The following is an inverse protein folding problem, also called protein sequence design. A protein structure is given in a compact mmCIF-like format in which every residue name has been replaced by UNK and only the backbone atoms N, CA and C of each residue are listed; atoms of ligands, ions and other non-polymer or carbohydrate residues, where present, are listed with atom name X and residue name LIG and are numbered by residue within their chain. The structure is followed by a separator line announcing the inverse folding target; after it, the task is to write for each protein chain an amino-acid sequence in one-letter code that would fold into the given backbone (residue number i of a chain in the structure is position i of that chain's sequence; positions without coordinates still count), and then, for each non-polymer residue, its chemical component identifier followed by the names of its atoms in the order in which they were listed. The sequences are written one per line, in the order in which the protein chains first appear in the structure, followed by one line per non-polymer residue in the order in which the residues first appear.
data_IF_350167501757
#
_entry.id   IF_350167501757
#
_cell.length_a   1.000
_cell.length_b   1.000
_cell.length_c   1.000
_cell.angle_alpha   90.00
_cell.angle_beta   90.00
_cell.angle_gamma   90.00
#
_symmetry.space_group_name_H-M   'P 1'
#
loop_
_entity.id
_entity.type
_entity.pdbx_description
1 polymer ?
#
# COMPACT_ATOMS: atom_id res chain seq x y z
N UNK A 1 2.68 7.22 9.66
CA UNK A 1 2.84 8.47 8.66
C UNK A 1 2.06 8.30 7.39
N UNK A 2 1.27 9.06 6.84
CA UNK A 2 0.78 9.38 5.96
C UNK A 2 2.09 9.28 4.80
N UNK A 3 2.28 9.33 4.11
CA UNK A 3 2.82 9.39 2.25
C UNK A 3 1.76 10.22 2.00
N UNK A 4 1.97 11.78 1.77
CA UNK A 4 1.55 12.79 1.35
C UNK A 4 2.79 13.15 -0.48
N UNK A 5 2.21 12.89 -1.55
CA UNK A 5 3.01 13.33 -2.68
C UNK A 5 3.58 11.79 -3.76
N UNK A 6 2.76 10.97 -3.68
CA UNK A 6 3.08 10.05 -4.79
C UNK A 6 1.86 10.34 -6.05
N UNK A 7 1.49 11.85 -6.38
CA UNK A 7 1.18 12.43 -7.13
C UNK A 7 1.68 13.36 -7.97
N UNK A 8 2.32 12.93 -9.63
CA UNK A 8 3.10 14.04 -10.36
C UNK A 8 3.04 14.88 -9.84
N UNK A 9 4.73 15.27 -9.49
CA UNK A 9 5.08 16.48 -8.96
C UNK A 9 5.66 16.66 -8.08
N UNK A 10 5.30 15.75 -7.23
CA UNK A 10 5.74 15.91 -5.78
C UNK A 10 7.41 15.86 -5.50
N UNK A 11 7.69 14.73 -6.23
CA UNK A 11 8.98 14.80 -6.39
C UNK A 11 10.46 15.81 -7.29
N UNK A 12 9.86 17.05 -7.78
CA UNK A 12 10.86 18.12 -8.64
C UNK A 12 10.62 19.59 -7.47
N UNK A 13 9.85 20.03 -6.64
CA UNK A 13 9.45 20.70 -6.04
C UNK A 13 9.79 21.43 -4.77
N UNK A 14 9.71 21.07 -3.64
CA UNK A 14 9.39 21.78 -2.33
C UNK A 14 10.29 20.78 -1.16
N UNK A 15 11.37 19.77 -1.24
CA UNK A 15 12.70 19.98 -0.27
C UNK A 15 11.91 18.68 0.77
N UNK A 16 10.25 18.32 0.04
CA UNK A 16 9.60 17.11 0.71
C UNK A 16 10.43 15.80 0.73
N UNK A 17 11.05 15.44 -0.55
CA UNK A 17 11.54 14.21 -0.66
C UNK A 17 12.54 13.39 0.46
N UNK A 18 13.68 14.62 0.83
CA UNK A 18 14.52 14.31 1.78
C UNK A 18 13.83 14.21 3.22
N UNK A 19 12.89 14.98 3.87
CA UNK A 19 12.15 14.48 4.72
C UNK A 19 11.43 13.02 4.65
N UNK A 20 10.57 13.11 3.83
CA UNK A 20 9.55 11.72 3.20
C UNK A 20 11.23 10.30 3.01
N UNK A 21 11.78 10.49 2.48
CA UNK A 21 12.64 9.18 2.59
C UNK A 21 13.70 8.81 3.76
N UNK A 22 13.63 9.49 5.01
CA UNK A 22 13.69 9.46 6.10
C UNK A 22 12.97 8.72 6.93
N UNK A 23 11.31 9.22 6.92
CA UNK A 23 10.03 8.45 7.23
C UNK A 23 10.16 7.02 6.93
N UNK A 24 9.96 6.67 5.32
CA UNK A 24 9.64 5.50 4.15
C UNK A 24 11.11 4.77 4.78
N UNK A 25 12.34 5.11 4.55
CA UNK A 25 13.57 4.22 5.44
C UNK A 25 13.21 3.49 6.47
N UNK A 26 12.41 4.29 7.22
CA UNK A 26 12.42 3.70 8.60
C UNK A 26 10.73 2.68 8.83
N UNK A 27 9.96 3.02 7.65
CA UNK A 27 8.93 2.13 7.62
C UNK A 27 9.16 0.82 8.01
N UNK A 28 8.41 -0.16 8.32
CA UNK A 28 8.85 -1.73 8.54
C UNK A 28 7.31 -2.74 7.42
N UNK A 29 6.61 -1.65 6.87
CA UNK A 29 5.20 -2.36 5.93
C UNK A 29 5.03 -1.17 5.60
N UNK A 30 4.62 -1.29 4.12
CA UNK A 30 4.15 -0.66 3.56
C UNK A 30 2.68 -1.03 3.13
N UNK A 31 1.90 -0.17 2.94
CA UNK A 31 0.17 -0.11 2.42
C UNK A 31 0.35 0.70 1.25
N UNK A 32 -0.29 0.10 0.03
CA UNK A 32 -0.09 0.70 -1.11
C UNK A 32 -1.77 0.69 -1.50
N UNK A 33 -2.46 2.07 -1.15
CA UNK A 33 -3.59 2.55 -0.97
C UNK A 33 -4.08 2.76 -2.35
N UNK A 34 -5.07 1.90 -3.13
CA UNK A 34 -5.57 2.61 -4.83
C UNK A 34 -7.04 2.36 -4.91
N UNK A 35 -7.30 3.29 -5.30
CA UNK A 35 -9.20 3.21 -5.98
C UNK A 35 -9.44 1.60 -6.55
N UNK A 36 -10.79 0.80 -5.78
CA UNK A 36 -10.88 -0.54 -6.67
C UNK A 36 -11.82 0.08 -7.54
N UNK A 37 -12.42 1.43 -7.69
CA UNK A 37 -13.45 2.22 -8.64
C UNK A 37 -13.21 3.38 -8.75
N UNK A 38 -11.81 3.58 -9.67
CA UNK A 38 -12.02 4.95 -10.25
C UNK A 38 -12.88 5.93 -11.25
N UNK A 39 -13.50 7.30 -10.12
CA UNK A 39 -14.73 7.58 -11.21
C UNK A 39 -14.40 7.89 -12.51
N UNK A 40 -12.86 8.40 -12.72
CA UNK A 40 -12.22 8.63 -13.73
C UNK A 40 -12.37 7.20 -15.08
N UNK A 41 -12.95 6.55 -14.58
CA UNK A 41 -12.02 5.10 -15.33
C UNK A 41 -10.96 4.50 -15.19
N UNK A 42 -9.89 5.08 -14.61
CA UNK A 42 -8.84 4.41 -14.84
C UNK A 42 -8.63 2.75 -14.83
N UNK A 43 -7.63 2.32 -14.79
CA UNK A 43 -7.81 1.14 -14.38
C UNK A 43 -6.83 0.63 -12.45
N UNK A 44 -7.25 0.23 -11.44
CA UNK A 44 -6.77 0.42 -10.07
C UNK A 44 -5.51 -0.13 -10.45
N UNK A 45 -5.02 -1.30 -11.21
CA UNK A 45 -4.19 -1.56 -11.56
C UNK A 45 -2.49 -0.86 -12.29
N UNK A 46 -3.12 -0.28 -13.00
CA UNK A 46 -2.27 0.89 -13.35
C UNK A 46 -2.00 1.67 -12.43
N UNK A 47 -3.14 2.05 -11.10
CA UNK A 47 -2.32 3.00 -10.43
C UNK A 47 -1.61 2.47 -9.19
N UNK A 48 -1.76 1.37 -9.05
CA UNK A 48 -0.19 0.62 -8.58
C UNK A 48 1.01 0.40 -8.86
N UNK A 49 0.84 0.32 -10.33
CA UNK A 49 1.85 0.25 -11.05
C UNK A 49 2.73 1.60 -11.15
N UNK A 50 2.34 2.59 -11.18
CA UNK A 50 2.56 4.27 -11.36
C UNK A 50 3.16 4.42 -9.86
N UNK A 51 2.66 3.83 -8.93
CA UNK A 51 2.93 4.32 -7.29
C UNK A 51 4.59 3.11 -7.60
N UNK A 52 4.63 2.03 -7.79
CA UNK A 52 5.58 1.29 -8.03
C UNK A 52 6.38 2.24 -8.82
N UNK A 53 6.52 2.30 -10.22
CA UNK A 53 7.20 2.87 -10.66
C UNK A 53 7.89 4.20 -9.98
N UNK A 54 6.98 5.06 -9.40
CA UNK A 54 7.72 6.09 -8.60
C UNK A 54 8.22 5.45 -7.26
N UNK A 55 8.22 4.71 -6.69
CA UNK A 55 9.03 4.35 -5.56
C UNK A 55 10.42 3.46 -6.37
N UNK A 56 10.78 3.04 -7.56
CA UNK A 56 11.54 2.84 -8.00
C UNK A 56 12.52 3.87 -8.77
N UNK A 57 12.10 4.66 -9.20
CA UNK A 57 12.69 5.98 -9.49
C UNK A 57 13.72 6.76 -7.89
N UNK A 58 12.46 6.58 -6.59
CA UNK A 58 13.36 7.42 -5.50
C UNK A 58 14.24 6.27 -4.72
N UNK A 59 14.52 5.05 -4.43
CA UNK A 59 15.27 3.91 -3.93
C UNK A 59 14.86 2.46 -4.24
N UNK A 60 15.13 2.16 -5.45
CA UNK A 60 14.26 0.31 -5.63
C UNK A 60 14.53 -0.59 -4.85
N UNK A 61 15.42 -0.15 -3.28
CA UNK A 61 15.34 -1.09 -2.49
C UNK A 61 13.54 -0.66 -1.80
N UNK A 62 13.09 0.39 -1.90
CA UNK A 62 11.76 0.26 -1.35
C UNK A 62 10.69 -0.98 -1.60
N UNK A 63 11.10 -1.74 -2.80
CA UNK A 63 10.10 -2.71 -3.59
C UNK A 63 10.46 -3.90 -2.99
N UNK A 64 11.90 -4.52 -1.94
CA UNK A 64 11.74 -5.05 -1.38
C UNK A 64 11.27 -5.07 0.53
N UNK A 65 10.99 -3.96 0.50
CA UNK A 65 10.03 -4.09 1.77
C UNK A 65 8.91 -4.97 2.10
N UNK A 66 8.48 -5.49 3.02
CA UNK A 66 7.23 -6.05 3.12
C UNK A 66 5.97 -4.94 2.32
N UNK A 67 4.96 -5.10 1.18
CA UNK A 67 3.91 -4.16 0.79
C UNK A 67 2.46 -5.22 1.00
N UNK A 68 1.72 -4.51 1.14
CA UNK A 68 0.39 -4.97 1.32
C UNK A 68 -0.74 -4.03 0.46
N UNK A 69 -1.45 -4.64 0.00
CA UNK A 69 -2.22 -3.87 -1.69
C UNK A 69 -3.74 -3.43 -0.59
N UNK A 70 -4.28 -1.86 -0.71
CA UNK A 70 -5.04 -1.76 0.13
C UNK A 70 -6.22 -1.34 -1.25
N UNK A 71 -7.43 -2.28 -1.64
CA UNK A 71 -8.49 -1.76 -2.37
C UNK A 71 -9.45 -0.77 -2.17
N UNK A 72 -9.35 0.44 -1.83
CA UNK A 72 -10.21 1.70 -1.06
C UNK A 72 -11.07 1.71 -1.98
N UNK A 73 -12.14 2.70 -1.24
CA UNK A 73 -13.83 2.94 -2.02
C UNK A 73 -14.29 1.95 -2.80
N UNK A 74 -14.32 0.69 -1.97
CA UNK A 74 -15.27 -0.43 -2.33
C UNK A 74 -17.15 -0.14 -2.17
N UNK A 75 -17.08 1.00 -1.45
CA UNK A 75 -18.49 1.72 -1.33
C UNK A 75 -19.28 2.08 -2.61
N UNK A 76 -17.97 2.43 -3.51
CA UNK A 76 -18.64 2.87 -4.91
C UNK A 76 -19.16 1.65 -5.96
N UNK A 77 -18.72 0.46 -5.17
CA UNK A 77 -19.76 -1.27 -5.93
C UNK A 77 -20.00 -1.62 -5.48
N UNK A 78 -21.56 -2.36 -5.63
CA UNK A 78 -21.97 -3.16 -5.02
C UNK A 78 -21.49 -4.43 -4.76
N UNK A 79 -21.44 -4.89 -3.26
CA UNK A 79 -21.38 -5.99 -2.88
C UNK A 79 -20.86 -7.48 -3.47
N UNK A 80 -21.80 -7.74 -4.06
CA UNK A 80 -21.57 -8.59 -5.04
C UNK A 80 -20.29 -8.45 -6.15
N UNK A 81 -20.28 -7.52 -6.68
CA UNK A 81 -19.11 -7.24 -7.65
C UNK A 81 -17.69 -6.77 -7.21
N UNK A 82 -17.74 -6.70 -5.98
CA UNK A 82 -16.74 -6.15 -5.11
C UNK A 82 -15.35 -7.29 -5.11
N UNK A 83 -15.98 -8.76 -4.95
CA UNK A 83 -14.92 -9.70 -4.78
C UNK A 83 -13.86 -10.24 -6.27
N UNK A 84 -15.25 -9.81 -6.95
CA UNK A 84 -14.51 -9.91 -8.49
C UNK A 84 -13.64 -8.99 -8.59
N UNK A 85 -13.82 -7.91 -8.68
CA UNK A 85 -13.18 -6.84 -9.26
C UNK A 85 -12.06 -6.48 -8.17
N UNK A 86 -11.85 -6.94 -7.19
CA UNK A 86 -10.79 -6.90 -6.58
C UNK A 86 -9.35 -8.07 -6.58
N UNK A 87 -9.99 -9.13 -7.41
CA UNK A 87 -9.83 -10.18 -7.70
C UNK A 87 -8.78 -10.35 -8.81
N UNK A 88 -9.55 -9.25 -9.87
CA UNK A 88 -9.16 -8.96 -10.99
C UNK A 88 -7.92 -8.54 -10.94
N UNK A 89 -7.67 -7.51 -10.34
CA UNK A 89 -6.66 -6.32 -9.96
C UNK A 89 -5.73 -6.89 -9.58
N UNK A 90 -5.63 -8.15 -8.23
CA UNK A 90 -5.19 -8.94 -7.63
C UNK A 90 -4.42 -9.83 -8.75
N UNK A 91 -5.16 -9.96 -9.59
CA UNK A 91 -4.49 -11.09 -11.04
C UNK A 91 -3.78 -10.38 -11.71
N UNK A 92 -3.91 -9.34 -12.17
CA UNK A 92 -3.41 -8.42 -13.27
C UNK A 92 -2.13 -7.95 -12.83
N UNK A 93 -1.91 -7.84 -11.63
CA UNK A 93 -0.51 -7.43 -10.52
C UNK A 93 0.32 -8.79 -10.27
N UNK A 94 -0.11 -10.05 -10.62
CA UNK A 94 -0.09 -10.70 -10.01
C UNK A 94 0.95 -10.84 -8.59
N UNK A 95 -0.31 -10.12 -7.66
CA UNK A 95 0.16 -9.86 -6.54
C UNK A 95 0.13 -11.09 -5.57
N UNK A 96 0.82 -11.08 -4.78
CA UNK A 96 1.49 -12.43 -4.02
C UNK A 96 1.29 -12.01 -2.45
N UNK A 97 1.61 -10.72 -1.68
CA UNK A 97 1.31 -10.07 -1.00
C UNK A 97 -0.45 -9.95 -0.45
N UNK A 98 -0.74 -10.15 1.12
CA UNK A 98 -1.87 -9.98 1.26
C UNK A 98 -2.19 -8.77 0.96
N UNK A 99 -3.65 -8.66 0.89
CA UNK A 99 -5.07 -7.46 0.38
C UNK A 99 -5.66 -7.62 0.89
N UNK A 100 -6.75 -6.68 0.96
CA UNK A 100 -7.46 -6.27 1.70
C UNK A 100 -8.65 -4.73 0.96
N UNK A 101 -10.46 -5.52 1.03
CA UNK A 101 -10.52 -4.30 0.42
C UNK A 101 -11.47 -3.66 1.59
N UNK A 102 -11.38 -2.34 1.20
CA UNK A 102 -11.70 -1.24 2.64
C UNK A 102 -12.53 0.30 2.08
N UNK A 103 -13.31 0.09 2.74
CA UNK A 103 -14.10 1.79 2.46
C UNK A 103 -13.96 2.73 3.48
N UNK A 104 -13.00 3.37 3.88
CA UNK A 104 -12.56 4.26 4.24
C UNK A 104 -13.70 5.24 5.06
N UNK A 105 -14.81 5.47 3.81
CA UNK A 105 -16.43 6.54 4.29
C UNK A 105 -17.41 5.55 4.95
N UNK A 106 -16.93 4.45 4.53
CA UNK A 106 -18.00 3.58 5.32
C UNK A 106 -17.43 2.76 7.28
N UNK A 107 -15.87 3.07 6.91
CA UNK A 107 -14.98 2.35 7.85
C UNK A 107 -15.50 1.27 7.72
N UNK A 108 -15.98 0.41 6.55
CA UNK A 108 -15.96 -1.17 6.69
C UNK A 108 -14.49 -1.37 5.98
N UNK A 109 -14.10 -2.72 6.65
CA UNK A 109 -12.85 -3.64 6.86
C UNK A 109 -11.85 -2.94 6.91
N UNK A 110 -11.87 -1.55 7.54
CA UNK A 110 -10.93 -0.51 8.27
C UNK A 110 -10.21 -1.47 9.68
N UNK A 111 -11.45 -1.66 10.60
CA UNK A 111 -10.39 -2.30 11.51
C UNK A 111 -10.05 -3.81 11.40
N UNK A 112 -10.12 -4.80 11.18
CA UNK A 112 -9.32 -5.91 10.64
C UNK A 112 -8.44 -5.86 9.89
N UNK A 113 -8.37 -4.22 9.04
CA UNK A 113 -7.04 -4.17 8.36
C UNK A 113 -6.09 -4.13 9.29
N UNK A 114 -6.41 -2.83 10.15
CA UNK A 114 -5.48 -1.91 11.38
C UNK A 114 -5.39 -3.32 12.61
N UNK A 115 -6.14 -4.24 13.19
CA UNK A 115 -5.50 -5.44 13.51
C UNK A 115 -4.30 -6.05 12.69
N UNK A 116 -4.28 -7.01 11.57
CA UNK A 116 -3.46 -7.35 10.49
C UNK A 116 -2.28 -6.99 11.02
N UNK A 117 -2.59 -5.80 10.24
CA UNK A 117 -0.92 -4.75 10.20
C UNK A 117 -0.18 -4.63 11.97
N UNK A 118 -1.33 -4.58 13.22
CA UNK A 118 -0.35 -4.47 14.26
C UNK A 118 0.20 -5.82 14.49
N UNK A 119 -0.32 -6.90 14.18
CA UNK A 119 -0.02 -7.87 14.20
C UNK A 119 1.45 -8.34 13.51
N UNK A 120 1.39 -7.91 11.85
CA UNK A 120 2.51 -8.15 11.41
C UNK A 120 3.69 -6.68 11.72
N UNK A 121 3.17 -5.94 12.37
CA UNK A 121 4.60 -5.34 12.42
C UNK A 121 4.95 -5.88 14.22
N UNK A 122 4.20 -6.90 14.75
CA UNK A 122 4.68 -7.19 16.11
C UNK A 122 5.50 -8.50 15.43
N UNK A 123 5.25 -9.24 14.82
CA UNK A 123 6.01 -10.13 13.76
C UNK A 123 7.28 -9.57 13.32
N UNK A 124 7.15 -8.54 12.39
CA UNK A 124 8.44 -8.11 12.38
C UNK A 124 9.60 -7.61 13.02
N UNK A 125 9.12 -7.12 14.20
CA UNK A 125 9.99 -6.24 15.47
C UNK A 125 10.45 -7.56 16.38
N UNK A 126 9.89 -9.13 16.41
CA UNK A 126 10.57 -10.22 17.13
C UNK A 126 11.52 -10.54 16.03
N UNK A 127 11.14 -10.74 14.66
CA UNK A 127 12.05 -11.27 13.99
C UNK A 127 13.74 -10.62 13.65
N UNK A 128 13.16 -9.23 14.14
CA UNK A 128 14.19 -8.62 14.07
C UNK A 128 15.39 -8.71 15.37
N UNK A 129 14.66 -9.12 16.47
CA UNK A 129 14.78 -9.04 17.66
C UNK A 129 15.75 -10.29 17.49
N UNK A 130 15.19 -10.85 17.23
CA UNK A 130 16.24 -12.93 17.04
C UNK A 130 17.15 -12.59 16.22
N UNK A 131 16.93 -12.02 15.31
CA UNK A 131 17.93 -12.03 14.22
C UNK A 131 19.23 -11.22 14.69
N UNK A 132 18.96 -10.05 15.69
CA UNK A 132 20.18 -9.18 16.55
C UNK A 132 20.44 -10.04 17.41
N UNK A 133 19.83 -11.09 18.28
CA UNK A 133 20.39 -12.23 18.95
C UNK A 133 21.49 -13.29 19.01
N UNK A 134 21.05 -13.81 17.66
CA UNK A 134 22.19 -14.47 16.73
C UNK A 134 22.80 -14.49 16.03
N UNK A 135 23.70 -12.97 16.03
CA UNK A 135 24.72 -12.29 15.57
C UNK A 135 25.68 -12.33 16.72
#
# INVERSE_FOLDING_TARGET
ADIPGLIEGAADGAGLGALFLRHIQRTRLLLHIVELAPLDGSDPADQVRAIEAELVKFDPTLLDKPRWLVLNKADLLAEDVRAECAQAVVSALNWTAPWFVVSALSRSGTWPLVQQVMAELDRIKRDDADAAAAV
#
